data_IF_399234945566
#
_entry.id   IF_399234945566
#
_cell.length_a   1.000
_cell.length_b   1.000
_cell.length_c   1.000
_cell.angle_alpha   90.00
_cell.angle_beta   90.00
_cell.angle_gamma   90.00
#
_symmetry.space_group_name_H-M   'P 1'
#
loop_
_entity.id
_entity.type
_entity.pdbx_description
1 polymer ?
#
# COMPACT_ATOMS: atom_id res chain seq x y z
N UNK A 1 8.74 16.67 -2.91
CA UNK A 1 7.80 15.24 -2.78
C UNK A 1 6.21 15.51 -3.30
N UNK A 2 5.80 15.67 -4.42
CA UNK A 2 4.03 15.68 -4.89
C UNK A 2 3.54 14.78 -5.04
N UNK A 3 2.18 14.44 -3.78
CA UNK A 3 1.39 13.58 -4.03
C UNK A 3 0.20 14.32 -4.66
N UNK A 4 -0.45 13.61 -6.06
CA UNK A 4 -1.46 14.32 -6.60
C UNK A 4 -3.16 14.09 -5.71
N UNK A 5 -3.78 15.24 -5.77
CA UNK A 5 -5.12 15.12 -5.48
C UNK A 5 -5.70 14.27 -5.47
N UNK A 6 -5.69 13.74 -7.00
CA UNK A 6 -6.34 11.94 -7.91
C UNK A 6 -5.84 11.04 -6.53
N UNK A 7 -5.08 10.68 -5.77
CA UNK A 7 -4.64 9.75 -4.69
C UNK A 7 -5.12 10.16 -3.47
N UNK A 8 -5.29 11.38 -3.10
CA UNK A 8 -5.97 11.55 -2.21
C UNK A 8 -7.63 10.98 -2.14
N UNK A 9 -7.93 11.69 -3.27
CA UNK A 9 -9.71 11.76 -3.64
C UNK A 9 -9.64 10.23 -3.67
N UNK A 10 -8.67 8.94 -4.10
CA UNK A 10 -9.25 7.87 -4.70
C UNK A 10 -9.11 7.02 -2.80
N UNK A 11 -8.64 7.84 -1.90
CA UNK A 11 -8.28 7.16 -0.79
C UNK A 11 -9.53 7.54 0.46
N UNK A 12 -9.63 8.55 0.22
CA UNK A 12 -11.36 8.90 0.40
C UNK A 12 -12.75 8.67 -0.62
N UNK A 13 -12.97 7.26 -1.05
CA UNK A 13 -13.93 6.90 -1.81
C UNK A 13 -15.21 7.60 -0.94
N UNK A 14 -15.95 8.22 -1.78
CA UNK A 14 -17.67 8.96 -1.57
C UNK A 14 -18.74 6.81 -1.08
N UNK A 15 -19.32 7.49 0.02
CA UNK A 15 -19.82 6.08 0.31
C UNK A 15 -20.41 5.42 -0.34
N UNK A 16 -20.07 4.29 -0.91
CA UNK A 16 -20.85 3.41 -1.73
C UNK A 16 -22.06 2.44 -0.78
N UNK A 17 -23.48 3.03 -1.28
CA UNK A 17 -24.51 2.16 -0.76
C UNK A 17 -24.50 1.13 -1.26
N UNK A 18 -23.77 0.05 -1.15
CA UNK A 18 -24.19 -1.38 -1.90
C UNK A 18 -23.61 -2.19 -1.01
N UNK A 19 -24.25 -2.41 -0.33
CA UNK A 19 -23.84 -3.57 1.30
C UNK A 19 -22.66 -4.83 0.21
N UNK A 20 -21.94 -5.36 0.87
CA UNK A 20 -20.86 -6.09 0.41
C UNK A 20 -19.89 -5.64 -0.37
N UNK A 21 -20.09 -4.75 -0.84
CA UNK A 21 -19.07 -4.65 -2.14
C UNK A 21 -17.75 -3.88 -1.93
N UNK A 22 -16.16 -5.07 -1.76
CA UNK A 22 -15.10 -4.00 -1.79
C UNK A 22 -14.77 -2.77 -2.27
N UNK A 23 -14.46 -2.11 -1.44
CA UNK A 23 -14.17 -0.53 -2.15
C UNK A 23 -13.05 -0.48 -3.21
N UNK A 24 -13.38 -0.36 -4.34
CA UNK A 24 -12.26 -0.09 -6.01
C UNK A 24 -11.25 1.03 -4.78
N UNK A 25 -11.27 1.79 -4.08
CA UNK A 25 -10.39 2.57 -3.33
C UNK A 25 -9.65 1.73 -2.41
N UNK A 26 -10.59 0.97 -1.52
CA UNK A 26 -9.70 0.26 0.01
C UNK A 26 -8.33 -0.73 -0.84
N UNK A 27 -8.86 -1.09 -2.08
CA UNK A 27 -7.53 -2.09 -2.97
C UNK A 27 -6.87 -1.03 -3.43
N UNK A 28 -6.92 0.24 -4.13
CA UNK A 28 -5.96 1.49 -4.45
C UNK A 28 -5.18 1.60 -3.03
N UNK A 29 -5.45 1.97 -2.07
CA UNK A 29 -4.74 2.42 -0.82
C UNK A 29 -3.99 1.11 -0.49
N UNK A 30 -4.21 -0.32 -0.27
CA UNK A 30 -3.83 -1.48 0.35
C UNK A 30 -2.46 -1.29 -0.91
N UNK A 31 -2.61 -1.33 -2.03
CA UNK A 31 -1.58 -1.35 -3.30
C UNK A 31 -0.69 -0.62 -3.37
N UNK A 32 -0.94 0.70 -2.59
CA UNK A 32 -0.39 2.38 -2.78
C UNK A 32 0.42 1.74 -1.42
N UNK A 33 0.11 1.30 -0.19
CA UNK A 33 0.95 1.37 1.18
C UNK A 33 2.14 -0.21 0.84
N UNK A 34 1.28 -0.60 -0.32
CA UNK A 34 2.70 -2.22 -0.23
C UNK A 34 3.61 -1.73 -1.63
N UNK A 35 3.32 -0.64 -2.24
CA UNK A 35 3.92 0.24 -3.03
C UNK A 35 5.63 0.26 -2.50
N UNK A 36 4.74 1.69 -1.60
CA UNK A 36 5.69 2.69 -0.76
C UNK A 36 6.95 1.24 0.19
N UNK A 37 5.97 0.22 0.52
CA UNK A 37 6.93 -0.64 2.09
C UNK A 37 7.91 -0.91 0.69
N UNK A 38 7.87 -1.36 -0.41
CA UNK A 38 8.33 -2.46 -1.55
C UNK A 38 9.46 -1.60 -1.67
N UNK A 39 8.90 -0.51 -2.29
CA UNK A 39 10.20 0.93 -2.66
C UNK A 39 11.52 1.20 -1.71
N UNK A 40 10.83 1.84 -0.49
CA UNK A 40 11.41 1.60 0.65
C UNK A 40 12.13 0.84 1.50
N UNK A 41 11.52 -0.75 1.10
CA UNK A 41 12.22 -1.38 1.67
C UNK A 41 11.82 -1.66 3.17
N UNK A 42 10.77 -1.03 4.02
CA UNK A 42 10.50 -1.11 5.39
C UNK A 42 9.38 -2.41 5.45
N UNK A 43 9.53 -2.22 6.87
CA UNK A 43 8.74 -3.54 7.20
C UNK A 43 7.17 -2.98 7.07
N UNK A 44 6.03 -3.74 7.63
CA UNK A 44 4.95 -4.11 7.31
C UNK A 44 4.93 -2.72 8.89
N UNK A 45 4.68 -2.61 9.82
CA UNK A 45 4.80 -2.21 11.35
C UNK A 45 5.64 -0.46 11.35
N UNK A 46 6.62 -0.56 10.51
CA UNK A 46 7.28 1.24 10.00
C UNK A 46 6.83 1.41 8.44
N UNK A 47 5.98 0.61 8.09
CA UNK A 47 5.41 1.48 6.48
C UNK A 47 4.27 1.82 6.97
N UNK A 48 3.23 1.37 8.33
CA UNK A 48 2.29 1.77 8.86
C UNK A 48 2.28 3.24 9.78
N UNK A 49 3.87 3.40 10.53
CA UNK A 49 3.90 4.68 11.36
C UNK A 49 4.29 5.55 9.88
N UNK A 50 5.10 5.11 8.67
CA UNK A 50 5.33 6.23 7.57
C UNK A 50 4.40 6.80 6.70
N UNK A 51 3.35 5.72 6.32
CA UNK A 51 2.28 6.27 6.20
C UNK A 51 1.33 7.31 6.57
N UNK A 52 0.94 7.07 8.71
CA UNK A 52 0.64 8.13 9.32
C UNK A 52 1.55 9.53 9.42
N UNK A 53 3.21 9.71 9.28
CA UNK A 53 3.67 10.60 9.73
C UNK A 53 3.34 11.22 8.35
N UNK A 54 3.36 10.59 6.93
CA UNK A 54 3.27 11.02 5.67
C UNK A 54 1.94 12.20 6.01
N UNK A 55 0.43 11.66 6.32
CA UNK A 55 -0.72 12.29 6.19
C UNK A 55 -0.40 13.42 7.11
N UNK A 56 0.02 13.34 8.37
CA UNK A 56 0.03 14.26 9.30
C UNK A 56 0.42 15.42 8.72
N UNK A 57 2.10 14.75 7.79
CA UNK A 57 2.82 16.07 7.57
C UNK A 57 1.99 17.16 6.40
N UNK A 58 0.74 15.81 5.57
CA UNK A 58 0.31 16.49 4.27
C UNK A 58 -0.71 17.48 4.83
N UNK A 59 -1.47 16.82 6.32
CA UNK A 59 -2.54 17.67 7.08
C UNK A 59 -3.53 17.16 6.13
N UNK A 60 -3.67 15.77 6.12
CA UNK A 60 -4.62 14.64 5.40
C UNK A 60 -5.26 14.03 6.63
N UNK A 61 -6.52 14.10 6.86
CA UNK A 61 -6.95 12.83 7.77
C UNK A 61 -7.51 11.79 7.04
N UNK A 62 -6.44 10.86 6.38
CA UNK A 62 -6.55 9.45 6.02
C UNK A 62 -6.49 8.62 6.56
N UNK A 63 -7.44 7.50 6.50
CA UNK A 63 -7.20 6.44 7.33
C UNK A 63 -5.96 5.42 6.47
N UNK A 64 -5.32 5.01 7.66
CA UNK A 64 -4.11 4.21 7.34
C UNK A 64 -4.82 2.61 8.08
N UNK A 65 -4.56 1.70 6.63
CA UNK A 65 -4.63 0.16 6.95
C UNK A 65 -3.34 0.20 8.24
N UNK A 66 -3.70 -0.45 9.63
CA UNK A 66 -3.24 -1.32 10.38
C UNK A 66 -2.32 -2.84 9.49
N UNK A 67 -1.24 -2.87 10.15
CA UNK A 67 -0.06 -3.69 9.61
C UNK A 67 -0.67 -5.13 9.14
N UNK A 68 -1.55 -5.65 10.00
CA UNK A 68 -2.48 -6.75 10.09
C UNK A 68 -3.01 -6.72 8.95
N UNK A 69 -4.05 -5.87 8.31
CA UNK A 69 -4.86 -5.81 7.18
C UNK A 69 -4.21 -5.67 5.60
N UNK A 70 -2.51 -5.04 6.26
CA UNK A 70 -1.49 -4.53 4.99
C UNK A 70 -1.19 -6.26 5.04
N UNK A 71 -0.35 -7.16 6.08
CA UNK A 71 -0.14 -8.52 5.83
C UNK A 71 -0.88 -9.43 5.19
N UNK A 72 -2.28 -9.57 5.80
CA UNK A 72 -3.68 -10.61 4.87
C UNK A 72 -3.62 -10.24 3.46
N UNK A 73 -3.40 -8.48 3.43
CA UNK A 73 -3.38 -8.31 1.36
C UNK A 73 -2.55 -9.14 0.60
N UNK A 74 -1.29 -8.15 1.35
CA UNK A 74 -0.38 -8.59 0.52
C UNK A 74 0.20 -9.90 -0.08
N UNK A 75 -0.67 -10.90 0.68
CA UNK A 75 -0.74 -12.22 -0.25
C UNK A 75 -1.25 -12.28 -1.81
N UNK A 76 -2.44 -11.54 -1.55
CA UNK A 76 -3.39 -11.45 -2.62
C UNK A 76 -2.46 -10.16 -3.82
N UNK A 77 -2.00 -9.40 -3.36
CA UNK A 77 -1.33 -8.47 -4.23
C UNK A 77 -0.59 -8.61 -5.68
N UNK A 78 -0.91 -8.65 -6.90
CA UNK A 78 -0.07 -8.47 -7.77
C UNK A 78 1.23 -7.88 -7.29
N UNK A 79 1.21 -6.85 -7.09
CA UNK A 79 2.73 -5.56 -6.88
C UNK A 79 3.60 -6.95 -6.20
N UNK A 80 3.01 -7.07 -5.00
CA UNK A 80 4.11 -7.85 -3.88
C UNK A 80 4.39 -9.15 -4.85
N UNK A 81 3.42 -10.19 -5.27
CA UNK A 81 3.86 -11.14 -6.18
C UNK A 81 5.08 -10.81 -7.48
N UNK A 82 5.06 -9.88 -8.05
CA UNK A 82 5.75 -9.31 -8.97
C UNK A 82 7.09 -9.60 -8.47
N UNK A 83 6.85 -8.47 -7.43
CA UNK A 83 8.47 -8.20 -6.50
C UNK A 83 9.26 -8.69 -5.97
N UNK A 84 8.72 -10.29 -5.40
CA UNK A 84 9.29 -11.44 -4.56
C UNK A 84 9.68 -12.07 -6.07
N UNK A 85 8.82 -12.79 -6.68
CA UNK A 85 9.38 -13.01 -7.98
C UNK A 85 10.34 -12.63 -8.69
N UNK A 86 10.79 -10.99 -8.93
CA UNK A 86 11.83 -10.10 -8.80
C UNK A 86 13.45 -10.60 -8.06
N UNK A 87 12.62 -10.32 -7.10
CA UNK A 87 13.88 -10.59 -6.29
C UNK A 87 14.45 -11.91 -6.08
N UNK A 88 13.71 -13.00 -6.22
CA UNK A 88 14.13 -14.38 -6.29
C UNK A 88 15.13 -14.52 -7.77
N UNK A 89 14.58 -13.81 -8.69
CA UNK A 89 15.41 -14.23 -9.97
C UNK A 89 17.01 -13.25 -9.68
N UNK A 90 16.62 -11.89 -9.35
CA UNK A 90 17.89 -11.41 -8.79
C UNK A 90 19.11 -11.69 -7.66
N UNK A 91 18.06 -12.56 -7.07
CA UNK A 91 19.22 -13.36 -6.36
C UNK A 91 19.82 -14.87 -7.00
N UNK A 92 19.38 -15.26 -7.89
CA UNK A 92 19.64 -16.49 -8.50
C UNK A 92 21.04 -16.01 -9.50
N UNK A 93 21.12 -14.74 -10.05
CA UNK A 93 21.88 -14.26 -11.14
C UNK A 93 22.94 -14.02 -10.01
N UNK A 94 23.01 -13.37 -8.93
CA UNK A 94 24.04 -12.99 -7.73
C UNK A 94 24.63 -14.39 -7.65
N UNK A 95 24.89 -15.47 -7.81
CA UNK A 95 25.08 -16.45 -7.01
C UNK A 95 25.84 -17.62 -7.99
N UNK A 96 25.78 -17.00 -9.58
CA UNK A 96 26.43 -18.20 -10.33
C UNK A 96 27.76 -16.75 -11.08
#
# INVERSE_FOLDING_TARGET
>A
MWISLDVIDAWKPAPSRKRGGQRKSSDLVIETAITLRLVFGLPLRQTEGFLKSLFQMMAIDLEVPDHTTLSSRSQHSLIAQVFDRWRRRMAAVSVS
#
